data_IF_242600062983
#
_entry.id   IF_242600062983
#
_cell.length_a   1.000
_cell.length_b   1.000
_cell.length_c   1.000
_cell.angle_alpha   90.00
_cell.angle_beta   90.00
_cell.angle_gamma   90.00
#
_symmetry.space_group_name_H-M   'P 1'
#
loop_
_entity.id
_entity.type
_entity.pdbx_description
1 polymer ?
#
# COMPACT_ATOMS: atom_id res chain seq x y z
N UNK A 1 9.51 -4.00 -7.75
CA UNK A 1 9.62 -2.19 -7.13
C UNK A 1 9.07 -1.82 -5.24
N UNK A 2 9.34 -1.34 -5.02
CA UNK A 2 9.36 -0.97 -2.99
C UNK A 2 8.64 0.01 -3.55
N UNK A 3 6.92 0.51 -2.66
CA UNK A 3 6.14 1.03 -2.40
C UNK A 3 5.67 1.26 -0.77
N UNK A 4 5.48 2.87 -0.53
CA UNK A 4 4.86 2.71 0.78
C UNK A 4 3.73 3.92 0.35
N UNK A 5 2.72 3.09 1.00
CA UNK A 5 1.21 3.98 0.97
C UNK A 5 0.85 4.49 2.27
N UNK A 6 0.27 5.86 2.26
CA UNK A 6 0.11 6.59 3.12
C UNK A 6 -1.08 6.69 3.18
N UNK A 7 -2.44 6.22 4.10
CA UNK A 7 -3.39 6.41 3.97
C UNK A 7 -4.29 6.76 4.95
N UNK A 8 -5.52 7.59 4.34
CA UNK A 8 -6.62 8.42 5.54
C UNK A 8 -7.74 7.44 4.89
N UNK A 9 -8.54 6.72 5.62
CA UNK A 9 -10.16 6.38 5.41
C UNK A 9 -10.84 7.52 5.46
N UNK A 10 -11.60 7.16 4.27
CA UNK A 10 -12.62 8.48 3.62
C UNK A 10 -14.32 7.83 4.15
N UNK A 11 -14.43 6.23 5.29
CA UNK A 11 -15.49 6.03 5.62
C UNK A 11 -15.30 5.28 6.84
N UNK A 12 -16.37 4.92 7.73
CA UNK A 12 -15.62 4.11 8.97
C UNK A 12 -15.39 2.82 8.69
N UNK A 13 -14.32 2.36 9.46
CA UNK A 13 -13.77 1.05 9.14
C UNK A 13 -14.50 0.36 10.21
N UNK A 14 -15.23 -0.74 9.97
CA UNK A 14 -15.99 -1.66 10.78
C UNK A 14 -15.45 -3.32 10.47
N UNK A 15 -15.73 -4.04 11.38
CA UNK A 15 -14.60 -5.04 10.50
C UNK A 15 -15.10 -6.00 9.51
N UNK A 16 -16.40 -5.83 9.09
CA UNK A 16 -16.85 -6.24 7.91
C UNK A 16 -16.10 -5.45 6.37
N UNK A 17 -15.90 -4.29 6.75
CA UNK A 17 -15.06 -3.40 5.70
C UNK A 17 -13.91 -3.98 5.51
N UNK A 18 -13.02 -4.29 7.21
CA UNK A 18 -11.66 -4.44 7.09
C UNK A 18 -11.58 -5.92 5.91
N UNK A 19 -12.44 -6.82 6.28
CA UNK A 19 -12.50 -8.16 6.29
C UNK A 19 -12.42 -7.82 4.59
N UNK A 20 -12.96 -7.75 3.85
CA UNK A 20 -13.49 -7.40 2.68
C UNK A 20 -11.94 -6.63 1.70
N UNK A 21 -11.51 -5.47 2.52
CA UNK A 21 -10.31 -5.30 2.43
C UNK A 21 -8.72 -5.85 2.29
N UNK A 22 -9.35 -7.03 2.94
CA UNK A 22 -7.88 -8.34 2.86
C UNK A 22 -8.00 -9.03 2.07
N UNK A 23 -9.78 -9.37 2.05
CA UNK A 23 -10.08 -10.44 0.60
C UNK A 23 -9.46 -10.06 -0.69
N UNK A 24 -9.66 -8.80 -1.01
CA UNK A 24 -9.35 -7.48 -1.67
C UNK A 24 -7.72 -7.99 -2.44
N UNK A 25 -7.11 -7.27 -0.88
CA UNK A 25 -5.70 -7.34 -1.20
C UNK A 25 -5.19 -8.77 -1.51
N UNK A 26 -5.80 -9.41 -1.02
CA UNK A 26 -5.10 -11.33 -1.39
C UNK A 26 -5.28 -11.40 -2.36
N UNK A 27 -6.56 -11.27 -3.26
CA UNK A 27 -6.69 -11.26 -4.56
C UNK A 27 -5.95 -11.21 -5.56
N UNK A 28 -5.78 -9.57 -5.46
CA UNK A 28 -4.34 -8.73 -5.94
C UNK A 28 -3.10 -9.21 -5.62
N UNK A 29 -2.81 -9.75 -4.77
CA UNK A 29 -1.28 -10.26 -4.84
C UNK A 29 -1.49 -11.95 -5.71
N UNK A 30 -2.16 -12.40 -5.49
CA UNK A 30 -2.23 -13.39 -6.65
C UNK A 30 -2.35 -13.18 -7.94
N UNK A 31 -3.06 -11.83 -8.44
CA UNK A 31 -3.62 -11.99 -9.43
C UNK A 31 -2.34 -11.29 -10.04
N UNK A 32 -1.80 -9.74 -10.04
CA UNK A 32 -0.98 -9.08 -10.62
C UNK A 32 0.75 -8.63 -9.70
N UNK A 33 0.84 -10.12 -8.91
CA UNK A 33 2.08 -9.94 -8.31
C UNK A 33 2.72 -8.99 -7.49
N UNK A 34 1.79 -8.32 -6.59
CA UNK A 34 1.71 -7.31 -5.22
C UNK A 34 2.25 -8.22 -4.32
N UNK A 35 3.17 -8.13 -3.57
CA UNK A 35 3.66 -8.94 -2.07
C UNK A 35 3.39 -7.60 -1.35
N UNK A 36 2.57 -7.92 -0.28
CA UNK A 36 2.15 -7.09 1.00
C UNK A 36 3.40 -7.61 2.15
N UNK A 37 4.35 -6.57 2.31
CA UNK A 37 5.46 -6.84 3.98
C UNK A 37 4.67 -6.77 4.91
N UNK A 38 3.97 -5.17 4.71
CA UNK A 38 3.10 -4.94 6.21
C UNK A 38 2.40 -4.15 5.83
N UNK A 39 1.14 -4.22 6.72
CA UNK A 39 -0.18 -3.27 6.67
C UNK A 39 -0.26 -2.64 8.45
N UNK A 40 0.18 -1.77 8.58
CA UNK A 40 -0.29 -1.30 10.31
C UNK A 40 -1.18 0.33 10.37
N UNK A 41 -1.67 0.20 10.97
CA UNK A 41 -2.70 1.05 11.71
C UNK A 41 -1.84 1.93 12.34
N UNK A 42 -2.01 3.55 11.87
CA UNK A 42 -1.13 4.84 13.14
C UNK A 42 -2.15 5.39 13.63
N UNK A 43 -2.04 6.31 14.81
CA UNK A 43 -1.70 7.28 15.08
C UNK A 43 -1.11 8.58 14.25
N UNK A 44 -1.80 9.38 14.52
CA UNK A 44 -1.86 11.01 14.18
C UNK A 44 -1.93 11.45 12.54
N UNK A 45 -0.71 11.98 11.48
CA UNK A 45 -1.52 12.68 10.61
C UNK A 45 -1.97 11.39 9.51
N UNK A 46 -1.83 9.69 9.51
CA UNK A 46 -2.42 8.86 9.04
C UNK A 46 -2.76 7.94 9.63
N UNK A 47 -3.87 7.23 8.98
CA UNK A 47 -4.82 6.57 9.71
C UNK A 47 -4.24 4.69 9.23
N UNK A 48 -3.43 4.59 8.56
CA UNK A 48 -2.51 3.23 7.48
C UNK A 48 -1.32 3.70 6.83
N UNK A 49 -0.50 2.71 7.41
CA UNK A 49 0.80 2.92 6.50
C UNK A 49 0.69 1.55 6.05
N UNK A 50 0.91 0.80 4.48
CA UNK A 50 1.27 0.17 3.86
C UNK A 50 2.82 -0.03 2.91
N UNK A 51 4.02 -1.20 3.17
CA UNK A 51 5.02 -1.52 2.95
C UNK A 51 4.63 -3.01 1.59
N UNK A 52 5.11 -2.40 0.51
CA UNK A 52 4.38 -3.48 -0.70
C UNK A 52 5.01 -3.29 -2.00
N UNK A 53 5.58 -4.71 -2.03
CA UNK A 53 6.01 -4.39 -3.68
C UNK A 53 5.13 -4.89 -4.71
N UNK A 54 5.75 -4.41 -5.87
CA UNK A 54 4.73 -4.63 -7.17
C UNK A 54 5.98 -4.62 -8.32
N UNK A 55 5.28 -5.49 -9.64
CA UNK A 55 6.37 -5.51 -10.56
C UNK A 55 6.74 -4.02 -11.02
N UNK A 56 6.10 -2.95 -11.39
CA UNK A 56 6.41 -1.94 -12.18
C UNK A 56 5.21 -0.87 -11.12
N UNK A 57 5.54 0.40 -11.55
CA UNK A 57 4.60 1.44 -10.74
C UNK A 57 3.06 1.77 -11.68
N UNK A 58 2.54 0.71 -12.54
CA UNK A 58 0.95 0.84 -13.46
C UNK A 58 0.92 0.34 -12.18
N UNK A 59 1.40 -0.98 -11.78
CA UNK A 59 0.43 -1.83 -10.96
C UNK A 59 -0.09 -1.09 -9.64
N UNK A 60 1.26 -0.36 -9.86
CA UNK A 60 1.02 0.51 -7.92
C UNK A 60 0.11 1.08 -8.14
N UNK A 61 -0.33 2.20 -9.09
CA UNK A 61 -1.18 2.86 -9.95
C UNK A 61 -2.44 2.39 -9.54
N UNK A 62 -3.00 1.11 -10.35
CA UNK A 62 -4.03 0.65 -10.83
C UNK A 62 -4.41 0.67 -9.02
N UNK A 63 -3.89 -0.36 -8.19
CA UNK A 63 -4.05 -0.21 -7.01
C UNK A 63 -4.60 0.79 -6.56
N UNK A 64 -3.85 2.08 -6.39
CA UNK A 64 -4.12 3.59 -5.48
C UNK A 64 -5.84 3.69 -6.23
N UNK A 65 -5.53 3.48 -7.56
CA UNK A 65 -7.18 3.99 -8.42
C UNK A 65 -7.99 3.77 -7.87
N UNK A 66 -8.04 1.76 -7.57
CA UNK A 66 -9.01 1.09 -7.23
C UNK A 66 -9.49 1.41 -5.83
N UNK A 67 -8.55 1.88 -4.96
CA UNK A 67 -8.76 2.47 -3.31
C UNK A 67 -8.92 3.80 -2.92
N UNK A 68 -9.09 4.73 -4.38
CA UNK A 68 -9.16 6.31 -4.64
C UNK A 68 -10.68 6.65 -3.65
N UNK A 69 -11.86 5.28 -4.24
CA UNK A 69 -13.16 5.61 -3.57
C UNK A 69 -13.43 5.85 -2.12
N UNK A 70 -12.10 4.80 -1.33
CA UNK A 70 -12.63 4.32 0.31
C UNK A 70 -11.38 5.30 0.97
N UNK A 71 -10.55 5.76 0.07
CA UNK A 71 -9.13 6.07 1.09
C UNK A 71 -8.53 7.13 0.03
N UNK A 72 -7.73 8.00 1.36
CA UNK A 72 -7.16 9.13 0.31
C UNK A 72 -5.70 8.17 0.30
N UNK A 73 -4.96 7.80 -0.44
CA UNK A 73 -3.73 7.19 -0.29
C UNK A 73 -2.62 7.69 -1.23
N UNK A 74 -1.53 8.48 -0.60
CA UNK A 74 -0.35 8.84 -0.77
C UNK A 74 1.06 7.57 -1.09
N UNK A 75 1.14 6.92 -2.58
CA UNK A 75 1.83 6.12 -2.77
C UNK A 75 3.32 6.64 -3.23
N UNK A 76 4.46 6.36 -2.09
CA UNK A 76 5.63 6.91 -2.69
C UNK A 76 6.78 5.62 -3.22
N UNK A 77 7.80 5.88 -3.98
CA UNK A 77 8.06 4.84 -4.53
C UNK A 77 9.81 4.78 -3.29
N UNK A 78 9.91 3.69 -3.01
CA UNK A 78 11.15 3.32 -1.91
C UNK A 78 11.72 2.25 -2.37
N UNK A 79 13.11 2.61 -1.71
CA UNK A 79 13.86 2.57 -1.83
C UNK A 79 14.27 1.52 -0.58
N UNK A 80 15.03 0.06 -0.50
CA UNK A 80 15.73 -0.16 0.66
C UNK A 80 16.66 0.28 0.75
N UNK A 81 16.83 0.95 2.45
CA UNK A 81 18.17 1.88 2.81
C UNK A 81 19.26 0.92 2.14
N UNK A 82 19.97 -0.13 2.43
CA UNK A 82 21.01 -1.02 1.98
C UNK A 82 21.39 -0.82 0.64
N UNK A 83 20.37 -1.00 -0.24
CA UNK A 83 20.07 -0.26 -1.62
C UNK A 83 20.76 1.12 -1.46
N UNK A 84 19.86 2.28 -1.20
CA UNK A 84 20.02 3.60 -1.20
C UNK A 84 21.68 3.55 -0.63
N UNK A 85 22.26 3.09 0.05
CA UNK A 85 23.35 3.12 0.75
C UNK A 85 24.42 3.49 -0.08
N UNK A 86 24.52 2.26 -1.56
CA UNK A 86 25.17 2.18 -2.36
C UNK A 86 25.16 3.55 -3.78
N UNK A 87 24.22 4.54 -3.20
CA UNK A 87 24.06 5.75 -4.41
C UNK A 87 24.91 6.51 -3.66
N UNK A 88 25.74 6.43 -2.20
CA UNK A 88 26.56 7.51 -1.80
C UNK A 88 27.69 7.74 -2.09
N UNK A 89 28.25 6.59 -3.17
CA UNK A 89 29.37 6.47 -3.54
C UNK A 89 29.87 7.50 -4.77
#
# INVERSE_FOLDING_TARGET
MYFVGLVKFKKLQTKDVVAENLRRIKAEEAKEGIKVHGIYWTLGSYDSVAIFEAPDEKIAMKMAIRRAEDMDMKTLVAVPMEEAMKLLE
#
